data_IF_645450110016
#
_entry.id   IF_645450110016
#
_cell.length_a   1.000
_cell.length_b   1.000
_cell.length_c   1.000
_cell.angle_alpha   90.00
_cell.angle_beta   90.00
_cell.angle_gamma   90.00
#
_symmetry.space_group_name_H-M   'P 1'
#
loop_
_entity.id
_entity.type
_entity.pdbx_description
1 polymer ?
#
# COMPACT_ATOMS: atom_id res chain seq x y z
N UNK A 1 -43.08 -13.84 0.23
CA UNK A 1 -41.88 -14.19 1.76
C UNK A 1 -40.52 -13.79 1.72
N UNK A 2 -40.51 -12.72 2.50
CA UNK A 2 -39.25 -12.18 2.25
C UNK A 2 -37.97 -12.49 2.72
N UNK A 3 -37.10 -12.53 1.50
CA UNK A 3 -35.99 -12.84 1.85
C UNK A 3 -34.93 -11.45 2.24
N UNK A 4 -35.45 -10.55 3.26
CA UNK A 4 -34.49 -9.59 3.66
C UNK A 4 -33.27 -10.44 4.71
N UNK A 5 -32.07 -10.80 3.76
CA UNK A 5 -31.36 -11.49 4.67
C UNK A 5 -29.58 -10.94 4.86
N UNK A 6 -29.28 -10.05 5.24
CA UNK A 6 -27.80 -9.48 5.83
C UNK A 6 -26.98 -9.73 4.76
N UNK A 7 -26.65 -8.67 3.63
CA UNK A 7 -24.90 -9.51 3.35
C UNK A 7 -23.90 -8.23 3.90
N UNK A 8 -23.74 -8.81 5.26
CA UNK A 8 -22.67 -8.54 6.04
C UNK A 8 -21.58 -8.55 4.93
N UNK A 9 -20.49 -7.91 4.46
CA UNK A 9 -19.62 -8.60 4.16
C UNK A 9 -18.61 -9.16 4.80
N UNK A 10 -17.69 -9.96 4.14
CA UNK A 10 -17.04 -11.10 4.70
C UNK A 10 -15.74 -10.08 5.39
N UNK A 11 -16.14 -10.22 6.95
CA UNK A 11 -15.10 -10.09 8.03
C UNK A 11 -13.33 -9.99 7.32
N UNK A 12 -13.09 -10.73 6.53
CA UNK A 12 -11.92 -10.36 5.39
C UNK A 12 -11.70 -9.83 4.88
N UNK A 13 -12.62 -9.83 3.86
CA UNK A 13 -12.65 -9.28 2.46
C UNK A 13 -12.98 -7.67 3.37
N UNK A 14 -13.36 -7.23 4.20
CA UNK A 14 -13.52 -5.64 5.00
C UNK A 14 -12.45 -5.21 4.91
N UNK A 15 -11.94 -6.27 6.18
CA UNK A 15 -10.05 -5.65 6.46
C UNK A 15 -9.30 -5.75 5.33
N UNK A 16 -9.53 -6.18 3.54
CA UNK A 16 -8.67 -6.33 3.03
C UNK A 16 -8.42 -5.66 2.17
N UNK A 17 -10.56 -5.05 2.22
CA UNK A 17 -10.61 -3.99 1.18
C UNK A 17 -10.57 -2.25 1.96
N UNK A 18 -10.23 -2.34 3.53
CA UNK A 18 -9.78 -0.99 3.82
C UNK A 18 -8.76 -1.22 3.67
N UNK A 19 -7.70 -2.07 3.82
CA UNK A 19 -5.82 -1.80 3.78
C UNK A 19 -5.88 -1.24 2.48
N UNK A 20 -6.32 -2.02 1.33
CA UNK A 20 -6.50 -1.52 -0.12
C UNK A 20 -6.92 0.05 -0.32
N UNK A 21 -7.51 0.40 0.07
CA UNK A 21 -7.87 1.79 0.29
C UNK A 21 -7.34 2.72 0.77
N UNK A 22 -6.31 2.61 1.93
CA UNK A 22 -5.35 3.02 2.65
C UNK A 22 -4.28 3.19 1.26
N UNK A 23 -3.68 2.24 1.26
CA UNK A 23 -2.58 1.61 0.42
C UNK A 23 -2.63 2.39 -1.09
N UNK A 24 -3.62 2.34 -1.57
CA UNK A 24 -3.89 3.36 -3.14
C UNK A 24 -4.25 4.94 -3.02
N UNK A 25 -4.92 5.21 -2.09
CA UNK A 25 -4.99 6.54 -1.34
C UNK A 25 -3.66 7.14 -1.09
N UNK A 26 -2.74 6.33 -0.31
CA UNK A 26 -1.34 6.71 -0.02
C UNK A 26 -0.31 6.99 -1.11
N UNK A 27 -0.72 6.23 -2.07
CA UNK A 27 0.29 5.81 -3.59
C UNK A 27 0.03 6.69 -4.21
N UNK A 28 -1.42 6.90 -4.43
CA UNK A 28 -1.82 8.15 -5.06
C UNK A 28 -1.77 9.79 -4.67
N UNK A 29 -1.24 9.88 -3.27
CA UNK A 29 -0.64 11.09 -3.03
C UNK A 29 0.65 11.11 -2.98
N UNK A 30 1.88 10.19 -3.49
CA UNK A 30 2.60 10.20 -3.83
C UNK A 30 3.63 10.38 -5.09
N UNK A 31 2.46 9.91 -5.84
CA UNK A 31 2.67 9.89 -7.47
C UNK A 31 2.41 11.42 -7.98
N UNK A 32 1.36 11.96 -6.91
CA UNK A 32 1.01 13.44 -7.73
C UNK A 32 -0.15 13.31 -8.10
N UNK A 33 -1.31 12.42 -8.43
CA UNK A 33 -2.57 12.36 -8.75
C UNK A 33 -3.75 13.21 -7.99
N UNK A 34 -2.81 13.92 -6.87
CA UNK A 34 -3.76 14.78 -5.89
C UNK A 34 -4.28 14.20 -4.39
N UNK A 35 -4.36 14.83 -3.42
CA UNK A 35 -4.92 14.86 -2.50
C UNK A 35 -6.33 14.07 -1.87
N UNK A 36 -7.14 14.29 -2.91
CA UNK A 36 -8.68 14.02 -2.58
C UNK A 36 -8.83 13.65 -4.28
N UNK A 37 -9.78 11.93 -3.68
CA UNK A 37 -10.38 10.45 -4.44
C UNK A 37 -11.89 10.54 -4.48
N UNK A 38 -12.64 10.40 -5.34
CA UNK A 38 -13.86 9.70 -5.43
C UNK A 38 -13.98 8.34 -5.62
N UNK A 39 -15.12 7.40 -5.02
CA UNK A 39 -15.00 6.21 -5.30
C UNK A 39 -14.83 5.54 -6.95
N UNK A 40 -15.88 6.24 -7.34
CA UNK A 40 -15.09 6.01 -9.06
C UNK A 40 -13.62 5.87 -9.34
N UNK A 41 -12.94 7.01 -8.75
CA UNK A 41 -11.44 6.54 -9.16
C UNK A 41 -10.78 5.56 -8.26
N UNK A 42 -11.48 5.35 -7.24
CA UNK A 42 -10.79 4.12 -6.16
C UNK A 42 -11.24 2.73 -6.77
N UNK A 43 -12.62 2.64 -7.53
CA UNK A 43 -12.88 1.52 -8.36
C UNK A 43 -11.82 1.35 -10.07
N UNK A 44 -10.80 2.70 -10.29
CA UNK A 44 -10.54 2.28 -11.27
C UNK A 44 -8.88 1.08 -10.78
N UNK A 45 -8.67 1.72 -9.85
CA UNK A 45 -7.42 0.80 -9.41
C UNK A 45 -7.39 -0.47 -8.25
N UNK A 46 -8.90 -0.45 -7.58
CA UNK A 46 -9.03 -1.47 -6.74
C UNK A 46 -10.11 -2.66 -7.67
N UNK A 47 -9.82 -3.89 -7.58
CA UNK A 47 -10.33 -4.84 -7.71
C UNK A 47 -11.68 -5.35 -6.53
N UNK A 48 -12.32 -3.78 -6.25
CA UNK A 48 -13.46 -4.07 -4.97
C UNK A 48 -14.91 -4.40 -5.32
N UNK A 49 -16.07 -4.93 -4.76
CA UNK A 49 -16.94 -4.63 -4.79
C UNK A 49 -18.08 -3.10 -4.36
N UNK A 50 -18.27 -2.48 -5.29
CA UNK A 50 -18.78 -0.92 -4.94
C UNK A 50 -19.50 -0.98 -4.03
N UNK A 51 -20.56 -2.15 -3.76
CA UNK A 51 -21.32 -1.69 -2.47
C UNK A 51 -20.46 -1.85 -0.81
N UNK A 52 -19.17 -2.79 -1.22
CA UNK A 52 -18.03 -2.97 -0.29
C UNK A 52 -17.24 -2.00 -0.07
N UNK A 53 -17.01 -0.96 -0.96
CA UNK A 53 -16.14 -0.25 -1.03
C UNK A 53 -16.82 1.38 -0.52
N UNK A 54 -17.71 1.11 -1.31
CA UNK A 54 -18.98 2.35 0.02
C UNK A 54 -18.75 2.07 1.32
N UNK A 55 -19.62 0.97 1.93
CA UNK A 55 -19.57 1.04 3.28
C UNK A 55 -17.83 1.29 3.94
N UNK A 56 -16.77 0.71 3.50
CA UNK A 56 -15.50 0.81 3.71
C UNK A 56 -15.18 2.24 4.16
N UNK A 57 -15.26 3.14 2.85
CA UNK A 57 -15.17 4.82 3.04
C UNK A 57 -15.77 4.99 3.88
N UNK A 58 -17.20 4.46 4.27
CA UNK A 58 -17.86 5.03 5.68
C UNK A 58 -17.50 5.21 6.81
N UNK A 59 -17.20 3.59 6.85
CA UNK A 59 -16.32 3.19 8.25
C UNK A 59 -14.86 3.84 8.53
N UNK A 60 -13.55 3.81 7.51
CA UNK A 60 -12.86 4.47 7.57
C UNK A 60 -12.88 6.38 7.56
N UNK A 61 -14.12 6.71 7.41
CA UNK A 61 -14.03 8.30 7.59
C UNK A 61 -14.66 7.89 8.87
N UNK A 62 -15.46 7.38 9.73
CA UNK A 62 -15.77 7.10 11.06
C UNK A 62 -14.90 6.79 11.87
N UNK A 63 -13.84 6.41 11.83
CA UNK A 63 -12.45 5.70 12.50
C UNK A 63 -11.61 6.95 12.20
N UNK A 64 -12.19 7.76 11.10
CA UNK A 64 -10.60 9.12 11.47
C UNK A 64 -9.49 8.99 10.74
N UNK A 65 -9.49 7.83 9.27
CA UNK A 65 -8.64 7.43 8.61
C UNK A 65 -8.80 8.29 7.43
N UNK A 66 -9.93 9.12 7.07
CA UNK A 66 -10.27 9.33 5.83
C UNK A 66 -11.13 11.34 6.65
N UNK A 67 -11.11 12.54 5.66
CA UNK A 67 -12.18 12.92 5.71
C UNK A 67 -12.68 13.08 4.68
N UNK A 68 -14.14 13.48 5.04
CA UNK A 68 -15.09 13.27 3.24
C UNK A 68 -15.69 14.54 3.49
N UNK A 69 -15.79 15.29 1.90
CA UNK A 69 -16.02 16.80 1.66
C UNK A 69 -16.88 16.59 0.58
N UNK A 70 -18.07 16.34 0.04
CA UNK A 70 -18.71 16.84 -1.17
C UNK A 70 -18.68 15.15 -1.57
N UNK A 71 -18.47 14.30 -1.30
CA UNK A 71 -18.45 13.23 -1.55
C UNK A 71 -16.90 12.52 -2.63
N UNK A 72 -16.06 13.33 -2.14
CA UNK A 72 -14.40 13.18 -2.17
C UNK A 72 -13.89 12.68 -0.73
N UNK A 73 -12.74 12.31 -0.83
CA UNK A 73 -11.86 11.80 0.44
C UNK A 73 -11.06 12.00 0.44
N UNK A 74 -10.10 12.34 1.41
CA UNK A 74 -8.54 12.55 2.18
C UNK A 74 -7.92 12.09 2.90
N UNK A 75 -6.88 11.29 3.13
CA UNK A 75 -6.34 10.74 3.97
C UNK A 75 -6.11 11.92 5.28
N UNK A 76 -6.81 11.34 6.27
CA UNK A 76 -6.30 12.29 7.23
C UNK A 76 -4.87 12.12 7.98
N UNK A 77 -4.08 12.29 8.86
CA UNK A 77 -3.05 12.23 9.46
C UNK A 77 -2.70 10.78 10.03
N UNK A 78 -4.09 10.45 10.16
CA UNK A 78 -3.72 8.55 10.86
C UNK A 78 -3.72 7.99 9.67
N UNK A 79 -4.49 8.45 8.59
CA UNK A 79 -4.59 7.77 7.48
C UNK A 79 -3.41 7.79 6.39
N UNK A 80 -2.48 8.68 6.45
CA UNK A 80 -1.31 8.40 6.01
C UNK A 80 0.12 7.78 6.41
N UNK A 81 -0.26 7.92 7.51
CA UNK A 81 0.60 7.14 9.04
C UNK A 81 0.05 5.33 8.51
N UNK A 82 -0.33 5.43 8.58
CA UNK A 82 -1.34 3.84 8.33
C UNK A 82 -1.18 3.26 6.78
N UNK A 83 -1.57 4.31 6.06
CA UNK A 83 -1.48 3.39 4.53
C UNK A 83 -0.06 3.40 4.24
N UNK A 84 0.90 4.53 4.50
CA UNK A 84 2.50 4.25 4.15
C UNK A 84 2.72 3.07 4.83
N UNK A 85 2.33 2.75 6.50
CA UNK A 85 2.94 1.64 7.23
C UNK A 85 2.52 0.16 6.17
N UNK A 86 1.16 0.26 5.59
CA UNK A 86 0.27 -1.11 4.73
C UNK A 86 1.21 -1.08 3.29
N UNK A 87 1.51 -0.10 2.86
CA UNK A 87 2.08 -0.05 1.70
C UNK A 87 3.50 -0.59 1.75
N UNK A 88 4.12 0.04 3.26
CA UNK A 88 5.78 -0.19 3.01
C UNK A 88 5.52 -2.27 3.21
N UNK A 89 5.16 -2.56 4.12
CA UNK A 89 4.38 -3.88 4.75
C UNK A 89 4.33 -5.51 3.39
N UNK A 90 3.47 -4.71 2.26
CA UNK A 90 3.25 -5.30 1.22
C UNK A 90 4.28 -5.08 0.35
N UNK A 91 5.05 -4.07 0.18
CA UNK A 91 6.26 -3.99 -0.84
C UNK A 91 7.73 -4.81 -0.22
N UNK A 92 7.56 -4.99 1.03
CA UNK A 92 8.82 -5.09 1.80
C UNK A 92 9.88 -5.94 1.79
N UNK A 93 9.31 -7.07 0.88
CA UNK A 93 9.72 -7.91 -0.43
C UNK A 93 9.95 -7.55 -1.35
N UNK A 94 9.70 -6.87 -2.17
CA UNK A 94 9.88 -6.62 -3.63
C UNK A 94 10.87 -5.32 -3.79
N UNK A 95 11.06 -4.51 -2.53
CA UNK A 95 12.52 -4.04 -2.71
C UNK A 95 13.79 -4.30 -2.38
N UNK A 96 13.69 -5.56 -1.91
CA UNK A 96 14.90 -6.25 -1.60
C UNK A 96 15.67 -6.90 -2.51
N UNK A 97 15.80 -6.43 -3.68
CA UNK A 97 16.57 -6.52 -4.48
C UNK A 97 17.73 -5.70 -4.28
N UNK A 98 18.35 -5.69 -2.72
CA UNK A 98 19.12 -4.96 -2.36
C UNK A 98 20.28 -6.22 -1.41
N UNK A 99 21.28 -6.52 -1.85
CA UNK A 99 22.60 -6.49 -1.45
C UNK A 99 22.54 -8.50 -1.13
N UNK A 100 21.60 -9.26 -1.30
CA UNK A 100 22.09 -10.61 -1.14
C UNK A 100 21.95 -11.29 -2.19
N UNK A 101 21.06 -10.76 -3.74
CA UNK A 101 20.65 -11.28 -4.91
C UNK A 101 21.68 -10.95 -5.75
N UNK A 102 22.90 -10.68 -5.88
CA UNK A 102 23.77 -10.50 -6.78
C UNK A 102 24.04 -11.73 -7.46
N UNK A 103 23.85 -12.31 -8.90
CA UNK A 103 24.31 -13.18 -9.25
C UNK A 103 25.58 -13.83 -9.56
N UNK A 104 26.27 -14.82 -9.87
CA UNK A 104 27.69 -14.59 -10.10
C UNK A 104 28.09 -13.67 -11.90
N UNK A 105 26.97 -13.29 -11.69
CA UNK A 105 27.04 -12.13 -13.34
C UNK A 105 27.02 -10.97 -12.93
N UNK A 106 26.57 -10.73 -11.87
CA UNK A 106 26.90 -8.80 -11.50
C UNK A 106 27.97 -8.09 -11.92
N UNK A 107 27.32 -6.93 -12.87
CA UNK A 107 28.33 -6.42 -14.00
C UNK A 107 29.41 -5.63 -12.97
N UNK A 108 29.23 -5.38 -11.19
CA UNK A 108 29.50 -4.55 -10.27
C UNK A 108 30.48 -5.11 -9.51
N UNK A 109 30.14 -6.60 -9.48
CA UNK A 109 30.60 -7.99 -8.76
C UNK A 109 32.22 -7.90 -9.51
N UNK A 110 32.07 -7.98 -10.78
CA UNK A 110 32.80 -9.17 -11.61
C UNK A 110 33.88 -8.87 -11.34
N UNK A 111 34.77 -9.91 -11.47
CA UNK A 111 36.19 -10.22 -10.46
C UNK A 111 36.53 -9.61 -9.48
N UNK A 112 35.47 -9.69 -8.74
CA UNK A 112 35.82 -8.94 -6.90
C UNK A 112 35.02 -9.81 -6.11
N UNK A 113 35.56 -10.88 -4.98
CA UNK A 113 35.10 -11.83 -4.17
C UNK A 113 33.99 -11.04 -3.47
N UNK A 114 33.05 -11.13 -3.22
CA UNK A 114 32.00 -10.24 -2.62
C UNK A 114 31.99 -9.81 -1.24
N UNK A 115 32.77 -10.71 -0.78
CA UNK A 115 33.33 -9.86 0.93
C UNK A 115 34.48 -9.02 0.89
N UNK A 116 34.81 -8.64 -0.34
CA UNK A 116 35.73 -7.69 -0.66
C UNK A 116 35.02 -6.48 -1.69
N UNK A 117 33.81 -6.79 -2.01
CA UNK A 117 33.00 -5.95 -2.74
C UNK A 117 32.22 -4.50 -2.07
N UNK A 118 32.64 -3.02 -2.03
CA UNK A 118 31.61 -2.11 -1.27
C UNK A 118 30.47 -2.54 -1.47
N UNK A 119 29.88 -2.58 -2.49
CA UNK A 119 27.90 -2.92 -3.15
C UNK A 119 28.05 -3.84 -1.89
N UNK A 120 28.46 -4.69 -1.53
CA UNK A 120 28.12 -6.24 -0.76
C UNK A 120 28.69 -6.26 0.41
N UNK A 121 29.71 -5.57 0.97
CA UNK A 121 30.30 -5.78 2.11
C UNK A 121 31.11 -4.06 2.59
N UNK A 122 30.23 -3.08 2.69
CA UNK A 122 30.63 -1.55 2.77
C UNK A 122 31.11 -1.48 4.22
N UNK A 123 31.51 -2.74 5.37
CA UNK A 123 31.45 -2.42 6.23
C UNK A 123 33.29 -2.43 6.36
N UNK A 124 33.51 -3.35 5.40
CA UNK A 124 35.11 -3.70 5.27
C UNK A 124 35.94 -3.02 4.46
N UNK A 125 35.30 -1.68 3.89
CA UNK A 125 36.62 -0.88 2.83
C UNK A 125 36.43 0.66 4.18
N UNK A 126 36.44 0.52 5.21
CA UNK A 126 36.68 1.92 6.21
C UNK A 126 37.53 1.16 7.19
N UNK A 127 38.51 0.35 6.92
CA UNK A 127 40.00 0.19 7.52
C UNK A 127 41.02 0.51 6.85
#
# INVERSE_FOLDING_TARGET
MSEHGERTSDPLSALRCRDDILQAMYWMRGEGFGEETDGQMLQSFLVVDEDLLREQLAVLVEDGYLEESGGRYRLSELGIKEGGRRFADEFSGLQSTAHGDCGPECPTCKGVPRDACLHCAPEVVER
#
